data_IF_227323934895
#
_entry.id   IF_227323934895
#
_cell.length_a   1.000
_cell.length_b   1.000
_cell.length_c   1.000
_cell.angle_alpha   90.00
_cell.angle_beta   90.00
_cell.angle_gamma   90.00
#
_symmetry.space_group_name_H-M   'P 1'
#
loop_
_entity.id
_entity.type
_entity.pdbx_description
1 polymer ?
#
# COMPACT_ATOMS: atom_id res chain seq x y z
N UNK A 1 14.75 -2.27 -5.91
CA UNK A 1 14.73 -2.88 -6.85
C UNK A 1 14.62 -3.51 -8.29
N UNK A 2 12.87 -3.31 -8.48
CA UNK A 2 12.62 -3.36 -10.33
C UNK A 2 13.42 -2.96 -11.34
N UNK A 3 14.06 -1.27 -11.20
CA UNK A 3 14.47 -1.00 -12.15
C UNK A 3 16.37 -1.21 -12.01
N UNK A 4 16.73 -2.28 -10.95
CA UNK A 4 18.18 -3.07 -11.38
C UNK A 4 17.99 -4.45 -12.10
N UNK A 5 16.32 -4.80 -11.57
CA UNK A 5 15.57 -5.78 -12.30
C UNK A 5 16.11 -5.97 -13.68
N UNK A 6 15.84 -5.04 -14.04
CA UNK A 6 15.89 -4.88 -15.83
C UNK A 6 17.39 -5.24 -16.48
N UNK A 7 18.35 -5.18 -15.46
CA UNK A 7 19.58 -4.92 -15.93
C UNK A 7 19.52 -6.59 -16.42
N UNK A 8 19.23 -7.56 -15.31
CA UNK A 8 19.46 -8.91 -15.46
C UNK A 8 18.36 -9.44 -16.39
N UNK A 9 17.49 -9.02 -16.83
CA UNK A 9 16.56 -9.49 -17.99
C UNK A 9 17.38 -9.01 -19.15
N UNK A 10 18.02 -8.04 -19.55
CA UNK A 10 18.61 -7.71 -20.32
C UNK A 10 19.78 -8.40 -21.07
N UNK A 11 20.66 -8.91 -19.87
CA UNK A 11 21.13 -9.81 -20.28
C UNK A 11 21.16 -11.46 -20.35
N UNK A 12 19.99 -11.48 -20.26
CA UNK A 12 19.82 -13.02 -20.23
C UNK A 12 19.61 -14.11 -19.05
N UNK A 13 19.58 -13.30 -18.08
CA UNK A 13 19.58 -13.98 -16.77
C UNK A 13 18.52 -14.50 -15.83
N UNK A 14 17.39 -13.84 -16.45
CA UNK A 14 15.85 -13.81 -15.76
C UNK A 14 15.20 -13.46 -16.90
N UNK A 15 13.55 -14.36 -16.79
CA UNK A 15 12.81 -14.08 -18.30
C UNK A 15 12.06 -13.10 -17.13
N UNK A 16 11.98 -12.74 -16.32
CA UNK A 16 10.95 -11.97 -15.45
C UNK A 16 10.98 -10.33 -15.35
N UNK A 17 9.91 -9.75 -15.32
CA UNK A 17 9.79 -8.22 -15.45
C UNK A 17 9.67 -7.60 -14.06
N UNK A 18 9.31 -8.49 -13.59
CA UNK A 18 8.86 -7.86 -12.14
C UNK A 18 9.31 -8.42 -10.84
N UNK A 19 9.69 -7.95 -9.88
CA UNK A 19 10.51 -8.18 -8.23
C UNK A 19 9.62 -9.41 -8.15
N UNK A 20 8.13 -8.92 -7.78
CA UNK A 20 7.32 -10.46 -7.48
C UNK A 20 7.39 -11.96 -8.26
N UNK A 21 7.65 -12.01 -9.38
CA UNK A 21 7.65 -12.92 -10.65
C UNK A 21 9.12 -13.43 -9.43
N UNK A 22 10.59 -12.87 -10.17
CA UNK A 22 11.28 -13.10 -9.52
C UNK A 22 11.67 -14.14 -8.39
N UNK A 23 10.53 -13.12 -6.76
CA UNK A 23 10.66 -13.87 -5.65
C UNK A 23 9.80 -15.31 -5.78
N UNK A 24 8.94 -15.41 -6.51
CA UNK A 24 8.23 -16.73 -6.62
C UNK A 24 8.88 -17.40 -7.31
N UNK A 25 9.80 -17.47 -8.13
CA UNK A 25 10.78 -18.25 -9.15
C UNK A 25 11.95 -18.60 -8.10
N UNK A 26 12.62 -17.80 -7.06
CA UNK A 26 13.59 -18.19 -5.83
C UNK A 26 13.05 -18.60 -4.82
N UNK A 27 13.05 -19.95 -5.03
CA UNK A 27 12.44 -20.70 -3.66
C UNK A 27 13.39 -20.65 -2.82
N UNK A 28 13.10 -21.56 -1.46
CA UNK A 28 14.29 -21.57 -0.79
C UNK A 28 15.99 -22.40 -1.32
N UNK A 29 15.84 -23.32 -2.09
CA UNK A 29 16.77 -23.48 -2.98
C UNK A 29 17.34 -23.40 -4.33
N UNK A 30 17.32 -21.81 -4.37
CA UNK A 30 17.90 -21.25 -5.21
C UNK A 30 18.90 -20.94 -5.14
N UNK A 31 19.82 -20.92 -6.28
CA UNK A 31 21.40 -20.69 -6.69
C UNK A 31 21.22 -19.03 -6.89
N UNK A 32 21.00 -17.97 -5.71
CA UNK A 32 21.39 -16.69 -5.78
C UNK A 32 22.51 -16.10 -6.73
N UNK A 33 23.26 -16.66 -6.53
CA UNK A 33 24.58 -16.43 -7.53
C UNK A 33 24.74 -17.11 -8.39
N UNK A 34 24.12 -17.79 -9.16
CA UNK A 34 23.66 -17.85 -10.44
C UNK A 34 22.74 -16.85 -11.49
N UNK A 35 21.98 -15.70 -10.25
CA UNK A 35 21.85 -14.42 -11.12
C UNK A 35 22.54 -14.05 -11.56
N UNK A 36 24.02 -14.06 -11.10
CA UNK A 36 25.59 -13.14 -11.34
C UNK A 36 26.37 -13.70 -12.40
N UNK A 37 26.40 -13.94 -13.56
CA UNK A 37 27.20 -15.08 -14.40
C UNK A 37 28.62 -13.91 -14.15
N UNK A 38 29.69 -15.11 -14.45
CA UNK A 38 31.19 -14.54 -13.91
C UNK A 38 31.69 -13.73 -15.54
N UNK A 39 31.24 -14.11 -16.25
CA UNK A 39 31.25 -13.49 -17.55
C UNK A 39 30.53 -12.03 -18.14
N UNK A 40 29.95 -11.90 -16.84
CA UNK A 40 28.54 -10.40 -17.37
C UNK A 40 29.64 -9.29 -17.30
N UNK A 41 29.64 -8.52 -18.11
CA UNK A 41 30.63 -7.25 -18.18
C UNK A 41 30.13 -5.88 -17.24
N UNK A 42 30.19 -5.14 -17.30
CA UNK A 42 29.60 -4.78 -16.31
C UNK A 42 28.38 -4.03 -16.34
N UNK A 43 27.13 -4.28 -15.04
CA UNK A 43 26.14 -4.27 -14.86
C UNK A 43 25.13 -2.91 -14.68
N UNK A 44 24.99 -2.63 -15.76
CA UNK A 44 24.42 -1.19 -16.46
C UNK A 44 22.85 -1.28 -15.57
N UNK A 45 22.23 -0.43 -14.59
CA UNK A 45 21.15 -0.31 -14.15
C UNK A 45 20.89 1.25 -13.81
N UNK A 46 19.42 1.02 -13.71
CA UNK A 46 18.84 2.13 -13.64
C UNK A 46 18.28 2.49 -12.00
N UNK A 47 18.61 3.78 -11.69
CA UNK A 47 18.30 3.91 -9.96
C UNK A 47 17.45 5.33 -9.96
N UNK A 48 16.71 5.39 -8.75
CA UNK A 48 15.86 6.85 -8.52
C UNK A 48 17.54 7.12 -7.67
N UNK A 49 17.48 8.59 -7.99
CA UNK A 49 18.77 9.35 -7.29
C UNK A 49 18.22 10.88 -7.33
N UNK A 50 18.63 11.72 -6.16
CA UNK A 50 18.42 13.34 -6.34
C UNK A 50 19.34 13.84 -7.28
N UNK A 51 18.70 14.77 -8.19
CA UNK A 51 19.59 15.29 -8.88
C UNK A 51 19.40 16.69 -8.57
N UNK A 52 20.49 17.68 -8.89
CA UNK A 52 20.58 19.26 -9.05
C UNK A 52 19.99 20.02 -10.18
N UNK A 53 18.60 20.11 -10.30
CA UNK A 53 18.63 20.86 -11.68
C UNK A 53 18.18 22.00 -11.39
N UNK A 54 18.52 23.44 -12.72
CA UNK A 54 18.54 24.75 -12.29
C UNK A 54 17.02 24.96 -11.43
N UNK A 55 15.81 24.27 -11.33
CA UNK A 55 14.66 24.23 -10.70
C UNK A 55 14.56 22.92 -9.12
N UNK A 56 16.05 23.62 -8.94
CA UNK A 56 15.96 22.46 -7.64
C UNK A 56 16.41 21.07 -7.45
N UNK A 57 16.33 20.27 -6.43
CA UNK A 57 16.84 19.26 -5.90
C UNK A 57 15.31 18.35 -6.55
N UNK A 58 15.58 17.48 -7.41
CA UNK A 58 14.31 16.49 -8.32
C UNK A 58 14.75 14.85 -8.39
N UNK A 59 13.51 14.38 -7.29
CA UNK A 59 14.53 12.52 -7.96
C UNK A 59 14.11 12.25 -8.99
N UNK A 60 15.25 11.63 -9.93
CA UNK A 60 15.49 11.46 -11.66
C UNK A 60 15.94 10.10 -11.69
N UNK A 61 15.12 8.80 -12.60
CA UNK A 61 15.84 7.72 -12.92
C UNK A 61 17.46 8.33 -13.32
N UNK A 62 18.33 7.69 -12.70
CA UNK A 62 19.84 7.84 -13.19
C UNK A 62 20.49 6.59 -13.83
N UNK A 63 21.27 6.44 -14.60
CA UNK A 63 21.98 5.33 -15.24
C UNK A 63 23.23 4.52 -14.48
N UNK A 64 23.01 4.21 -13.97
CA UNK A 64 24.78 3.68 -13.38
C UNK A 64 25.50 2.36 -13.65
N UNK A 65 26.25 2.09 -13.82
CA UNK A 65 27.52 1.31 -14.01
C UNK A 65 28.62 0.54 -13.11
N UNK A 66 27.87 -0.47 -12.80
CA UNK A 66 29.00 -1.10 -11.56
C UNK A 66 29.96 -2.28 -11.50
N UNK A 67 30.81 -2.92 -11.42
CA UNK A 67 31.62 -4.23 -11.63
C UNK A 67 30.69 -5.14 -10.69
N UNK A 68 30.44 -6.63 -10.90
CA UNK A 68 29.62 -7.79 -10.37
C UNK A 68 29.72 -7.99 -8.95
N UNK A 69 30.86 -7.30 -8.14
CA UNK A 69 31.27 -7.45 -6.92
C UNK A 69 30.43 -6.52 -5.79
N UNK A 70 30.50 -5.61 -6.96
CA UNK A 70 29.71 -4.13 -5.90
C UNK A 70 28.16 -4.33 -6.49
N UNK A 71 27.42 -4.59 -7.45
CA UNK A 71 26.52 -5.66 -8.03
C UNK A 71 25.97 -6.26 -6.57
N UNK A 72 26.32 -7.10 -6.68
CA UNK A 72 25.59 -8.15 -5.96
C UNK A 72 25.27 -7.46 -4.31
N UNK A 73 26.93 -6.81 -3.97
CA UNK A 73 27.11 -6.18 -2.70
C UNK A 73 25.24 -5.64 -2.46
N UNK A 74 25.13 -4.24 -3.53
CA UNK A 74 23.82 -3.49 -3.59
C UNK A 74 22.09 -4.42 -3.68
N UNK A 75 22.25 -5.50 -4.63
CA UNK A 75 21.17 -6.07 -5.37
C UNK A 75 21.03 -7.28 -4.10
N UNK A 76 21.49 -7.99 -3.86
CA UNK A 76 21.61 -9.43 -2.93
C UNK A 76 20.48 -8.84 -1.69
N UNK A 77 20.91 -7.74 -1.14
CA UNK A 77 20.28 -7.47 0.48
C UNK A 77 18.52 -6.47 -0.30
N UNK A 78 18.34 -6.36 -1.04
CA UNK A 78 17.45 -5.43 -1.65
C UNK A 78 16.29 -6.77 -2.05
N UNK A 79 16.91 -8.22 -2.46
CA UNK A 79 16.65 -9.08 -3.04
C UNK A 79 16.01 -9.56 -1.76
N UNK A 80 16.16 -9.95 -0.74
CA UNK A 80 16.44 -10.47 0.73
C UNK A 80 15.31 -9.94 1.72
N UNK A 81 15.20 -8.45 1.15
CA UNK A 81 14.29 -7.80 1.96
C UNK A 81 13.08 -7.40 1.17
N UNK A 82 13.12 -7.39 -0.11
CA UNK A 82 11.55 -7.58 -0.88
C UNK A 82 11.33 -9.10 -0.74
N UNK A 83 12.06 -10.61 -0.61
CA UNK A 83 11.12 -11.98 -0.66
C UNK A 83 10.41 -11.29 0.90
N UNK A 84 11.21 -11.17 1.81
CA UNK A 84 10.42 -11.01 3.56
C UNK A 84 8.86 -10.41 3.25
N UNK A 85 9.24 -9.38 2.77
CA UNK A 85 7.90 -8.42 2.10
C UNK A 85 7.07 -8.90 1.39
N UNK A 86 7.15 -10.06 0.39
CA UNK A 86 6.48 -10.43 -0.43
C UNK A 86 6.02 -12.00 0.52
N UNK A 87 6.53 -12.70 1.40
CA UNK A 87 6.08 -13.65 2.46
C UNK A 87 5.27 -12.67 3.36
N UNK A 88 5.28 -11.70 3.65
CA UNK A 88 4.44 -10.79 4.70
C UNK A 88 3.25 -10.58 4.38
N UNK A 89 3.46 -10.21 3.24
CA UNK A 89 2.01 -9.89 1.87
C UNK A 89 1.38 -11.30 1.88
N UNK A 90 1.65 -12.40 1.60
CA UNK A 90 0.92 -13.47 1.25
C UNK A 90 0.12 -14.08 2.55
N UNK A 91 0.90 -13.67 3.74
CA UNK A 91 0.61 -14.61 4.94
C UNK A 91 -0.36 -13.84 5.51
N UNK A 92 -0.87 -12.32 5.15
CA UNK A 92 -1.12 -11.42 5.86
C UNK A 92 -2.88 -11.33 5.11
N UNK A 93 -2.51 -11.62 3.31
CA UNK A 93 -3.75 -12.07 2.60
C UNK A 93 -4.57 -13.20 2.61
N UNK A 94 -3.78 -14.43 3.27
CA UNK A 94 -4.39 -15.53 3.57
C UNK A 94 -4.84 -15.69 4.84
N UNK A 95 -4.18 -15.28 6.11
CA UNK A 95 -4.99 -14.61 7.09
C UNK A 95 -6.36 -13.85 6.93
N UNK A 96 -6.36 -12.71 5.91
CA UNK A 96 -8.02 -11.85 5.77
C UNK A 96 -8.85 -12.74 5.23
N UNK A 97 -8.52 -13.96 4.03
CA UNK A 97 -8.68 -14.81 3.32
C UNK A 97 -10.08 -15.84 4.27
N UNK A 98 -8.68 -16.01 5.03
CA UNK A 98 -9.12 -17.20 6.32
C UNK A 98 -10.39 -16.62 7.19
N UNK A 99 -10.45 -15.16 7.86
CA UNK A 99 -10.86 -14.77 8.25
C UNK A 99 -12.51 -14.68 7.81
N UNK A 100 -12.65 -13.92 6.04
CA UNK A 100 -13.57 -13.47 5.51
C UNK A 100 -14.65 -15.00 5.51
N UNK A 101 -13.89 -15.68 5.09
CA UNK A 101 -14.22 -17.39 5.15
C UNK A 101 -14.86 -18.04 6.24
N UNK A 102 -14.22 -17.99 7.42
CA UNK A 102 -15.12 -18.04 9.08
C UNK A 102 -15.53 -17.08 9.94
N UNK A 103 -15.90 -16.12 9.13
CA UNK A 103 -16.09 -15.05 10.18
C UNK A 103 -17.55 -15.42 11.34
N UNK A 104 -17.63 -15.49 12.22
CA UNK A 104 -18.68 -15.67 13.05
C UNK A 104 -20.07 -14.87 12.73
N UNK A 105 -21.13 -15.80 13.05
CA UNK A 105 -22.24 -14.53 12.88
C UNK A 105 -22.17 -13.64 14.17
N UNK A 106 -22.52 -12.36 13.51
CA UNK A 106 -22.56 -11.10 14.40
C UNK A 106 -21.33 -10.28 14.35
N UNK A 107 -20.42 -10.54 13.34
CA UNK A 107 -18.90 -9.91 13.41
C UNK A 107 -18.90 -9.06 12.07
N UNK A 108 -18.43 -8.22 12.20
CA UNK A 108 -17.87 -7.27 11.13
C UNK A 108 -16.48 -7.07 10.60
N UNK A 109 -15.99 -7.19 9.28
CA UNK A 109 -14.54 -7.03 8.89
C UNK A 109 -14.70 -5.18 8.22
N UNK A 110 -14.01 -4.73 8.62
CA UNK A 110 -13.62 -3.19 8.27
C UNK A 110 -11.87 -3.23 7.62
N UNK A 111 -12.35 -3.10 6.39
CA UNK A 111 -10.58 -2.91 5.97
C UNK A 111 -10.53 -1.24 5.58
N UNK A 112 -9.79 -0.43 6.34
CA UNK A 112 -9.21 0.37 6.07
C UNK A 112 -8.08 0.76 5.36
N UNK A 113 -8.28 1.84 4.48
CA UNK A 113 -6.77 2.43 3.83
C UNK A 113 -6.53 3.42 4.47
N UNK A 114 -5.19 3.98 5.00
CA UNK A 114 -4.94 4.96 5.53
C UNK A 114 -3.85 5.85 4.52
N UNK A 115 -4.54 7.33 4.29
CA UNK A 115 -3.44 8.10 3.71
C UNK A 115 -2.12 8.42 4.56
N UNK A 116 -0.90 8.24 3.89
CA UNK A 116 0.21 8.45 4.27
C UNK A 116 0.44 9.15 5.52
N UNK A 117 -0.27 10.79 5.25
CA UNK A 117 -0.35 11.68 6.63
C UNK A 117 -1.52 11.78 7.69
N UNK A 118 -2.24 10.34 7.86
CA UNK A 118 -3.01 10.06 8.91
C UNK A 118 -2.86 9.61 10.03
N UNK A 119 -2.47 9.80 11.03
CA UNK A 119 -1.82 9.40 12.59
C UNK A 119 -3.25 8.36 13.00
N UNK A 120 -3.48 7.27 13.58
CA UNK A 120 -4.81 7.28 14.44
C UNK A 120 -4.24 7.73 15.56
N UNK A 121 -5.56 8.32 15.82
CA UNK A 121 -5.52 9.24 17.39
C UNK A 121 -5.41 8.28 18.73
N UNK A 122 -6.01 6.89 18.46
CA UNK A 122 -6.21 5.67 19.82
C UNK A 122 -6.40 4.60 19.16
N UNK A 123 -5.50 3.73 19.08
CA UNK A 123 -5.38 2.10 18.96
C UNK A 123 -6.39 1.14 19.80
N UNK A 124 -6.62 1.51 21.23
CA UNK A 124 -6.95 0.73 21.96
C UNK A 124 -8.60 1.45 22.66
N UNK A 125 -9.37 1.02 23.26
CA UNK A 125 -10.41 1.72 23.97
C UNK A 125 -11.57 1.06 23.11
N UNK A 126 -11.89 0.21 22.35
CA UNK A 126 -13.29 0.43 21.50
C UNK A 126 -14.10 0.08 22.08
N UNK A 127 -13.83 -1.42 23.15
CA UNK A 127 -15.10 -1.43 24.08
C UNK A 127 -15.55 -0.41 25.00
N UNK A 128 -14.42 -0.24 25.65
CA UNK A 128 -14.94 0.78 26.87
C UNK A 128 -15.51 2.10 26.41
N UNK A 129 -14.94 2.62 25.11
CA UNK A 129 -15.45 3.85 24.61
C UNK A 129 -17.24 3.86 23.91
N UNK A 130 -16.95 2.55 22.99
CA UNK A 130 -18.01 2.93 21.66
C UNK A 130 -18.63 1.16 21.82
N UNK A 131 -18.38 0.52 23.21
CA UNK A 131 -19.33 -0.88 23.69
C UNK A 131 -19.38 -1.70 22.40
N UNK A 132 -18.23 -1.43 21.53
CA UNK A 132 -17.83 -2.58 20.44
C UNK A 132 -16.36 -3.25 20.81
N UNK A 133 -16.29 -4.25 20.25
CA UNK A 133 -15.24 -5.26 20.59
C UNK A 133 -14.65 -5.39 19.13
N UNK A 134 -13.48 -4.63 19.16
CA UNK A 134 -12.73 -4.57 17.93
C UNK A 134 -11.19 -5.16 18.35
N UNK A 135 -10.37 -5.65 16.94
CA UNK A 135 -8.92 -6.22 16.70
C UNK A 135 -8.88 -5.86 15.43
N UNK A 136 -7.28 -4.72 15.71
CA UNK A 136 -6.48 -4.22 14.42
C UNK A 136 -5.50 -5.13 14.01
N UNK A 137 -5.76 -5.84 12.83
CA UNK A 137 -4.95 -6.22 11.91
C UNK A 137 -3.96 -4.99 11.17
N UNK A 138 -2.47 -5.19 11.33
CA UNK A 138 -2.04 -3.97 10.52
C UNK A 138 -1.34 -4.71 9.64
N UNK A 139 -1.54 -3.89 8.14
CA UNK A 139 -0.61 -4.30 7.03
C UNK A 139 0.54 -3.81 6.73
N UNK A 140 1.40 -4.40 6.36
CA UNK A 140 2.71 -3.77 6.16
C UNK A 140 2.63 -2.29 5.14
N UNK A 141 3.50 -1.20 5.16
CA UNK A 141 3.32 -0.12 4.01
C UNK A 141 4.10 -0.68 3.36
N UNK A 142 3.95 0.31 2.04
CA UNK A 142 4.73 0.20 0.80
C UNK A 142 3.76 -0.99 -0.21
N UNK A 143 3.11 -1.38 0.16
CA UNK A 143 1.96 -2.36 -0.72
C UNK A 143 1.16 -1.50 -2.12
N UNK A 144 1.42 -2.09 -2.85
CA UNK A 144 0.50 -1.83 -3.89
C UNK A 144 -1.24 -1.47 -3.56
N UNK A 145 -2.21 -1.00 -4.22
CA UNK A 145 -3.53 -0.85 -4.07
C UNK A 145 -4.39 -1.98 -3.15
N UNK A 146 -4.67 -2.23 -2.24
CA UNK A 146 -5.63 -2.60 -1.40
C UNK A 146 -6.68 -3.17 -1.88
N UNK A 147 -7.10 -4.41 -1.97
CA UNK A 147 -8.84 -4.84 -2.04
C UNK A 147 -9.94 -3.59 -2.15
N UNK A 148 -9.89 -2.60 -1.10
CA UNK A 148 -10.71 -0.97 -0.89
C UNK A 148 -10.59 -0.30 -2.30
N UNK A 149 -9.03 -0.51 -2.99
CA UNK A 149 -8.70 0.14 -4.02
C UNK A 149 -9.39 -0.69 -5.54
N UNK A 150 -9.72 -1.44 -5.54
CA UNK A 150 -10.87 -2.42 -6.35
C UNK A 150 -12.01 -1.23 -6.38
N UNK A 151 -12.70 -1.26 -5.34
CA UNK A 151 -14.41 -0.87 -5.30
C UNK A 151 -13.94 0.43 -5.51
N UNK A 152 -13.35 1.46 -5.20
CA UNK A 152 -12.95 2.72 -4.72
C UNK A 152 -13.04 3.23 -6.60
N UNK A 153 -11.52 2.25 -7.08
CA UNK A 153 -11.36 2.80 -8.31
C UNK A 153 -12.45 1.97 -9.42
N UNK A 154 -13.20 1.12 -9.47
CA UNK A 154 -14.79 0.98 -10.02
C UNK A 154 -15.56 2.41 -9.91
N UNK A 155 -15.74 2.60 -8.90
CA UNK A 155 -16.88 3.54 -8.55
C UNK A 155 -16.16 5.11 -9.17
N UNK A 156 -14.63 5.30 -8.93
CA UNK A 156 -14.26 6.43 -9.80
C UNK A 156 -14.25 6.27 -11.32
N UNK A 157 -14.23 5.10 -11.86
CA UNK A 157 -13.75 5.45 -13.59
C UNK A 157 -15.30 5.60 -13.73
N UNK A 158 -16.79 4.88 -12.63
CA UNK A 158 -18.11 4.73 -13.11
C UNK A 158 -18.64 6.47 -13.51
N UNK A 159 -18.42 7.16 -12.40
CA UNK A 159 -18.26 9.02 -12.04
C UNK A 159 -17.49 9.01 -13.61
N UNK A 160 -16.25 8.89 -13.77
CA UNK A 160 -15.43 9.59 -14.79
C UNK A 160 -15.82 9.36 -15.95
N UNK A 161 -16.46 8.18 -16.39
CA UNK A 161 -17.32 7.92 -17.83
C UNK A 161 -18.87 8.97 -18.03
N UNK A 162 -19.52 9.03 -16.55
CA UNK A 162 -20.76 9.71 -16.81
C UNK A 162 -20.76 11.04 -16.62
N UNK A 163 -19.51 11.67 -16.50
CA UNK A 163 -18.86 13.09 -16.41
C UNK A 163 -18.52 13.20 -17.91
N UNK A 164 -17.54 12.58 -18.39
CA UNK A 164 -17.08 12.54 -19.93
C UNK A 164 -18.31 12.25 -20.83
N UNK A 165 -19.33 11.87 -20.49
CA UNK A 165 -20.25 11.46 -21.45
C UNK A 165 -21.23 12.66 -20.97
N UNK A 166 -21.27 13.32 -20.27
CA UNK A 166 -22.38 14.54 -19.88
C UNK A 166 -23.26 14.19 -19.51
N UNK A 167 -23.50 13.46 -18.69
CA UNK A 167 -24.71 12.37 -17.99
C UNK A 167 -24.67 13.24 -16.98
N UNK A 168 -23.77 13.69 -15.98
CA UNK A 168 -23.86 14.78 -14.80
C UNK A 168 -22.75 15.24 -14.39
N UNK A 169 -22.95 16.15 -13.34
CA UNK A 169 -22.11 17.20 -12.93
C UNK A 169 -21.66 16.97 -11.70
N UNK A 170 -20.74 16.61 -11.40
CA UNK A 170 -20.27 15.74 -10.25
C UNK A 170 -18.95 17.33 -9.94
N UNK A 171 -19.50 18.00 -8.72
CA UNK A 171 -17.90 19.31 -8.27
C UNK A 171 -18.30 19.12 -6.69
N UNK A 172 -18.92 18.50 -5.85
CA UNK A 172 -18.86 18.23 -4.37
C UNK A 172 -19.06 16.57 -4.04
N UNK A 173 -18.88 16.19 -2.97
CA UNK A 173 -18.63 15.19 -2.39
C UNK A 173 -20.31 15.14 -2.44
N UNK A 174 -21.31 16.02 -1.54
CA UNK A 174 -22.98 15.39 -1.81
C UNK A 174 -23.25 15.12 -2.76
N UNK A 175 -22.90 15.97 -4.17
CA UNK A 175 -23.31 15.28 -5.46
C UNK A 175 -22.96 13.81 -6.14
N UNK A 176 -21.73 14.08 -5.48
CA UNK A 176 -21.01 12.38 -6.04
C UNK A 176 -21.72 11.04 -5.23
N UNK A 177 -22.04 11.56 -3.69
CA UNK A 177 -22.71 10.73 -2.64
C UNK A 177 -24.06 10.49 -3.54
N UNK A 178 -24.91 11.61 -4.13
CA UNK A 178 -25.85 11.64 -4.75
C UNK A 178 -26.15 10.61 -6.02
N UNK A 179 -25.36 11.18 -6.69
CA UNK A 179 -24.78 10.20 -8.04
C UNK A 179 -24.57 8.96 -7.85
N UNK A 180 -23.54 8.60 -6.75
CA UNK A 180 -23.36 7.08 -6.31
C UNK A 180 -24.32 6.33 -6.01
N UNK A 181 -25.63 6.77 -5.12
CA UNK A 181 -26.48 6.19 -4.76
C UNK A 181 -27.83 5.89 -5.67
N UNK A 182 -27.55 6.78 -6.65
CA UNK A 182 -28.45 6.52 -7.72
C UNK A 182 -28.43 5.83 -9.00
N UNK A 183 -26.94 5.42 -8.77
CA UNK A 183 -26.28 4.28 -9.47
C UNK A 183 -26.73 3.07 -9.37
N UNK A 184 -26.87 2.39 -10.88
CA UNK A 184 -26.57 0.73 -10.28
C UNK A 184 -25.15 -0.24 -10.01
N UNK A 185 -24.76 0.74 -9.19
CA UNK A 185 -23.64 0.11 -8.58
C UNK A 185 -23.81 -0.68 -7.04
N UNK A 186 -23.54 -1.95 -7.32
CA UNK A 186 -23.48 -2.72 -6.35
C UNK A 186 -22.42 -2.83 -4.92
N UNK A 187 -22.94 -1.21 -4.51
CA UNK A 187 -22.08 -0.88 -4.05
C UNK A 187 -23.07 -0.22 -2.53
N UNK A 188 -22.96 -0.05 -1.37
CA UNK A 188 -23.74 0.64 -0.38
C UNK A 188 -22.85 1.82 0.15
N UNK A 189 -23.01 3.19 -0.09
CA UNK A 189 -22.77 4.07 -0.21
C UNK A 189 -22.91 4.96 1.30
N UNK A 190 -21.87 5.46 1.94
CA UNK A 190 -22.32 6.77 2.91
C UNK A 190 -21.94 8.22 2.94
N UNK A 191 -22.76 9.03 3.03
CA UNK A 191 -22.56 10.61 3.06
C UNK A 191 -21.68 10.62 4.28
N UNK A 192 -20.53 11.21 4.68
CA UNK A 192 -20.16 11.98 5.79
C UNK A 192 -20.06 13.57 5.71
N UNK A 193 -21.02 13.75 6.48
CA UNK A 193 -20.92 15.55 6.28
C UNK A 193 -19.83 16.60 7.00
N UNK A 194 -19.69 17.86 7.02
CA UNK A 194 -18.80 18.40 7.57
C UNK A 194 -18.95 18.74 8.87
N UNK A 195 -21.03 18.56 9.18
CA UNK A 195 -21.37 18.74 10.67
C UNK A 195 -20.94 17.54 11.52
N UNK A 196 -21.33 15.98 10.53
CA UNK A 196 -20.77 15.07 11.28
C UNK A 196 -19.45 14.45 11.68
N UNK A 197 -18.29 15.72 10.95
CA UNK A 197 -16.64 15.12 11.19
C UNK A 197 -17.08 15.67 12.95
N UNK A 198 -17.52 17.63 12.69
CA UNK A 198 -17.60 18.10 13.66
C UNK A 198 -17.81 17.84 14.95
N UNK A 199 -19.27 16.91 14.94
CA UNK A 199 -19.61 16.18 16.19
C UNK A 199 -18.83 15.46 16.61
N UNK A 200 -18.38 14.42 15.26
CA UNK A 200 -17.51 13.23 16.08
C UNK A 200 -16.11 13.61 16.73
N UNK A 201 -15.80 15.04 15.95
CA UNK A 201 -14.24 15.36 16.17
C UNK A 201 -14.45 15.72 18.10
N UNK A 202 -15.41 16.33 18.42
CA UNK A 202 -15.73 16.99 19.79
C UNK A 202 -15.94 16.05 21.15
N UNK A 203 -16.66 14.60 20.28
CA UNK A 203 -16.89 13.50 21.05
C UNK A 203 -15.37 12.62 21.31
N UNK A 204 -14.79 12.43 20.33
CA UNK A 204 -13.41 12.23 20.17
C UNK A 204 -12.46 13.05 21.47
N UNK A 205 -12.71 14.10 21.23
CA UNK A 205 -11.64 14.97 22.07
C UNK A 205 -11.84 15.01 23.70
N UNK A 206 -13.34 14.98 23.86
CA UNK A 206 -13.62 14.44 25.50
C UNK A 206 -13.35 13.41 25.51
N UNK A 207 -13.45 12.67 24.85
CA UNK A 207 -12.99 10.83 25.13
C UNK A 207 -11.61 10.66 25.49
N UNK A 208 -10.81 11.07 24.69
CA UNK A 208 -9.68 11.24 24.42
C UNK A 208 -8.58 11.37 25.78
N UNK A 209 -9.13 13.16 25.37
CA UNK A 209 -8.34 13.94 26.79
C UNK A 209 -8.86 13.65 27.86
N UNK A 210 -9.87 12.63 28.54
CA UNK A 210 -10.15 12.01 29.50
C UNK A 210 -9.21 10.48 30.21
N UNK A 211 -9.05 9.68 28.80
CA UNK A 211 -8.92 8.55 29.16
C UNK A 211 -7.69 7.75 28.55
N UNK A 212 -7.29 7.92 27.53
CA UNK A 212 -6.19 7.68 26.22
C UNK A 212 -5.05 8.42 27.03
N UNK A 213 -4.10 7.15 27.56
CA UNK A 213 -2.96 7.59 27.91
C UNK A 213 -1.90 6.99 26.66
N UNK A 214 -1.10 8.66 26.22
CA UNK A 214 -0.09 8.32 24.91
C UNK A 214 0.62 7.14 25.30
N UNK A 215 1.05 6.53 24.77
CA UNK A 215 2.27 5.08 25.03
C UNK A 215 3.46 6.08 24.37
N UNK A 216 4.25 6.02 25.80
CA UNK A 216 5.71 6.89 25.26
C UNK A 216 6.54 5.97 24.60
N UNK A 217 7.06 6.42 24.00
CA UNK A 217 8.18 5.95 22.63
C UNK A 217 7.76 5.55 21.57
N UNK A 218 6.26 5.10 21.01
CA UNK A 218 5.92 4.27 19.61
C UNK A 218 6.38 5.38 18.64
N UNK A 219 6.23 6.70 18.58
CA UNK A 219 6.68 7.68 17.76
C UNK A 219 8.59 7.47 17.69
N UNK A 220 8.99 6.74 17.95
CA UNK A 220 10.47 6.22 17.82
C UNK A 220 10.67 5.06 17.36
N UNK A 221 9.53 4.37 17.01
CA UNK A 221 9.63 2.95 16.55
C UNK A 221 9.50 3.18 14.59
N UNK A 222 9.44 4.54 14.57
CA UNK A 222 8.41 4.29 13.18
C UNK A 222 9.25 5.36 12.80
#
# INVERSE_FOLDING_TARGET
>A
MALKLRCLHKIGVINCDSPDALVTDVTDHFDIDALFPADSGPFQYDEWSQVNTDAGQRMNIVSKSSDRASFIKLFKPQLFEFKEHVSRVRNQYHALQDLKANLPRNRIIVQMDFAENFNCKTADEHKDHFGVVCTWNYFEAGHGKGPCDGIGGTVKRCADLAIKQRKCTIQSADVFYTWASSSNISVAFKYISKEDISRYSIILNENIAKNCKPVKRTLKLH
#
